data_IF_206996324131
#
_entry.id   IF_206996324131
#
_cell.length_a   1.000
_cell.length_b   1.000
_cell.length_c   1.000
_cell.angle_alpha   90.00
_cell.angle_beta   90.00
_cell.angle_gamma   90.00
#
_symmetry.space_group_name_H-M   'P 1'
#
loop_
_entity.id
_entity.type
_entity.pdbx_description
1 polymer ?
#
# COMPACT_ATOMS: atom_id res chain seq x y z
N UNK A 1 40.31 34.65 35.67
CA UNK A 1 40.01 34.06 34.51
C UNK A 1 40.29 32.75 33.34
N UNK A 2 40.18 31.80 34.92
CA UNK A 2 40.26 30.58 34.24
C UNK A 2 38.76 30.12 33.94
N UNK A 3 37.79 30.32 34.94
CA UNK A 3 36.51 30.05 34.66
C UNK A 3 35.70 30.21 33.61
N UNK A 4 35.93 31.42 33.20
CA UNK A 4 34.54 31.59 32.08
C UNK A 4 35.40 30.58 30.86
N UNK A 5 36.78 31.00 30.60
CA UNK A 5 37.19 29.90 29.52
C UNK A 5 37.04 28.49 29.81
N UNK A 6 36.74 28.02 30.73
CA UNK A 6 36.28 26.66 31.17
C UNK A 6 34.55 26.33 30.81
N UNK A 7 34.01 27.46 31.20
CA UNK A 7 32.55 27.45 30.54
C UNK A 7 32.08 27.83 28.82
N UNK A 8 33.04 28.40 28.55
CA UNK A 8 32.81 28.85 27.09
C UNK A 8 33.74 27.85 26.20
N UNK A 9 34.73 26.57 26.86
CA UNK A 9 35.09 25.26 26.15
C UNK A 9 33.53 24.37 26.08
N UNK A 10 33.67 24.25 27.05
CA UNK A 10 32.05 23.13 27.12
C UNK A 10 31.37 23.39 26.27
N UNK A 11 30.48 24.84 26.70
CA UNK A 11 29.39 25.23 25.72
C UNK A 11 29.75 25.09 24.09
N UNK A 12 30.70 25.39 23.63
CA UNK A 12 31.77 24.83 22.60
C UNK A 12 31.62 23.40 22.37
N UNK A 13 31.73 22.88 23.03
CA UNK A 13 32.04 21.44 22.62
C UNK A 13 30.50 20.98 22.60
N UNK A 14 29.19 21.13 23.38
CA UNK A 14 27.87 21.14 23.28
C UNK A 14 27.89 21.58 22.20
N UNK A 15 27.62 22.75 21.81
CA UNK A 15 27.16 23.30 20.46
C UNK A 15 27.86 22.32 19.16
N UNK A 16 29.24 22.23 19.41
CA UNK A 16 29.34 21.08 18.34
C UNK A 16 29.28 19.89 18.63
N UNK A 17 28.54 19.25 19.44
CA UNK A 17 27.93 17.92 19.63
C UNK A 17 26.33 18.09 19.06
N UNK A 18 26.01 19.05 19.47
CA UNK A 18 24.50 19.47 18.77
C UNK A 18 23.99 19.42 16.94
N UNK A 19 25.22 20.38 16.88
CA UNK A 19 25.71 20.64 15.28
C UNK A 19 25.79 19.71 14.70
N UNK A 20 26.53 18.14 15.11
CA UNK A 20 26.85 17.04 14.58
C UNK A 20 25.81 15.93 14.88
N UNK A 21 25.03 16.11 15.84
CA UNK A 21 23.70 15.40 15.65
C UNK A 21 22.57 16.22 14.84
N UNK A 22 22.19 17.36 14.46
CA UNK A 22 21.40 17.59 13.68
C UNK A 22 21.88 17.88 12.20
N UNK A 23 23.50 17.61 11.74
CA UNK A 23 23.59 17.51 10.82
C UNK A 23 23.66 15.73 10.43
N UNK A 24 23.32 15.14 11.48
CA UNK A 24 23.11 13.39 11.49
C UNK A 24 21.48 13.54 10.48
N UNK A 25 21.34 13.66 9.28
CA UNK A 25 19.73 13.26 8.90
C UNK A 25 19.63 12.08 8.93
N UNK A 26 18.84 11.90 9.53
CA UNK A 26 18.03 9.92 9.62
C UNK A 26 17.62 9.67 8.68
N UNK A 27 18.92 9.20 7.73
CA UNK A 27 19.14 8.06 7.06
C UNK A 27 18.11 7.31 7.61
N UNK A 28 17.25 6.28 7.56
CA UNK A 28 16.61 5.19 8.42
C UNK A 28 17.62 4.34 8.65
N UNK A 29 17.86 4.46 9.97
CA UNK A 29 19.27 3.50 10.46
C UNK A 29 18.40 3.24 11.58
N UNK A 30 17.94 1.72 11.20
CA UNK A 30 18.27 0.63 12.50
C UNK A 30 19.89 0.85 13.43
N UNK A 31 19.73 1.65 14.22
CA UNK A 31 20.95 2.40 14.65
C UNK A 31 21.11 1.42 16.22
N UNK A 32 21.20 0.05 15.76
CA UNK A 32 21.71 -1.11 17.13
C UNK A 32 22.59 -1.60 15.91
N UNK A 33 23.62 -2.25 17.09
CA UNK A 33 24.73 -3.54 16.50
C UNK A 33 23.67 -4.71 16.35
N UNK A 34 22.66 -4.67 15.27
CA UNK A 34 22.02 -5.47 15.13
C UNK A 34 22.22 -7.25 14.33
N UNK A 35 21.84 -8.03 15.40
CA UNK A 35 22.22 -9.81 14.43
C UNK A 35 21.32 -9.78 13.73
N UNK A 36 20.14 -8.93 13.49
CA UNK A 36 19.54 -8.87 12.36
C UNK A 36 19.14 -7.54 11.20
N UNK A 37 19.78 -7.53 10.21
CA UNK A 37 19.85 -6.28 9.43
C UNK A 37 19.37 -7.03 8.00
N UNK A 38 18.77 -5.78 7.35
CA UNK A 38 18.04 -5.91 5.66
C UNK A 38 19.70 -6.27 4.97
N UNK A 39 19.83 -6.89 3.99
CA UNK A 39 20.99 -7.34 3.48
C UNK A 39 20.85 -6.54 2.05
N UNK A 40 21.72 -5.58 1.83
CA UNK A 40 21.64 -4.83 0.69
C UNK A 40 22.45 -5.28 -0.45
N UNK A 41 23.34 -6.41 -0.23
CA UNK A 41 24.10 -7.07 -1.43
C UNK A 41 23.20 -7.53 -2.91
N UNK A 42 21.89 -6.79 -2.52
CA UNK A 42 21.14 -7.63 -3.73
C UNK A 42 20.43 -6.56 -4.12
N UNK A 43 20.59 -5.86 -5.55
CA UNK A 43 20.12 -4.55 -5.64
C UNK A 43 18.45 -4.32 -5.95
N UNK A 44 17.49 -5.44 -6.01
CA UNK A 44 16.53 -5.56 -6.18
C UNK A 44 15.59 -6.07 -4.69
N UNK A 45 16.11 -6.63 -3.85
CA UNK A 45 16.00 -7.12 -2.41
C UNK A 45 15.65 -6.10 -1.64
N UNK A 46 14.69 -6.03 -0.77
CA UNK A 46 14.09 -5.00 0.22
C UNK A 46 13.25 -3.92 -0.17
N UNK A 47 12.61 -3.98 -1.47
CA UNK A 47 11.90 -3.03 -1.98
C UNK A 47 10.65 -2.81 -0.75
N UNK A 48 10.06 -1.44 -0.50
CA UNK A 48 8.67 -1.59 -0.07
C UNK A 48 7.84 -1.43 -0.90
N UNK A 49 6.49 -2.30 -0.88
CA UNK A 49 5.44 -2.33 -1.39
C UNK A 49 4.76 -1.01 -1.55
N UNK A 50 4.32 -0.38 -2.83
CA UNK A 50 3.43 1.06 -3.16
C UNK A 50 2.84 0.23 -4.33
N UNK A 51 1.77 -0.38 -3.78
CA UNK A 51 0.71 -1.18 -4.58
C UNK A 51 -0.54 0.30 -4.84
N UNK A 52 -0.81 0.65 -5.94
CA UNK A 52 -1.89 1.68 -6.20
C UNK A 52 -3.21 0.65 -7.22
N UNK A 53 -4.03 1.14 -6.67
CA UNK A 53 -5.62 0.48 -7.60
C UNK A 53 -5.45 -0.98 -7.87
N UNK A 54 -5.37 -1.14 -6.13
CA UNK A 54 -5.40 -2.76 -6.69
C UNK A 54 -6.75 -3.33 -6.63
N UNK A 55 -6.68 -4.28 -7.25
CA UNK A 55 -8.08 -5.11 -7.85
C UNK A 55 -8.58 -6.33 -7.35
N UNK A 56 -9.67 -7.08 -6.33
CA UNK A 56 -10.18 -8.40 -6.59
C UNK A 56 -9.32 -9.47 -7.14
N UNK A 57 -8.23 -10.18 -6.49
CA UNK A 57 -7.44 -11.19 -8.03
C UNK A 57 -6.02 -10.65 -7.98
N UNK A 58 -5.67 -9.28 -7.63
CA UNK A 58 -4.29 -8.55 -8.08
C UNK A 58 -3.54 -9.31 -7.21
N UNK A 59 -2.23 -9.35 -7.93
CA UNK A 59 -1.19 -9.90 -6.19
C UNK A 59 -0.13 -9.35 -6.66
N UNK A 60 0.91 -8.62 -6.14
CA UNK A 60 2.25 -8.25 -6.18
C UNK A 60 2.89 -8.97 -5.58
N UNK A 61 4.25 -9.08 -5.58
CA UNK A 61 5.19 -9.89 -5.25
C UNK A 61 6.96 -8.89 -5.12
N UNK A 62 7.69 -8.91 -3.51
CA UNK A 62 8.70 -8.66 -3.19
C UNK A 62 9.54 -9.63 -2.73
N UNK A 63 10.90 -9.69 -3.03
CA UNK A 63 11.87 -10.36 -2.41
C UNK A 63 12.52 -9.33 -1.26
N UNK A 64 12.89 -10.04 -0.20
CA UNK A 64 13.59 -9.64 0.95
C UNK A 64 14.47 -10.71 1.30
N UNK A 65 15.44 -9.91 1.59
CA UNK A 65 16.63 -10.40 2.43
C UNK A 65 17.02 -9.60 3.39
N UNK A 66 17.31 -10.69 4.71
CA UNK A 66 17.62 -10.27 5.97
C UNK A 66 19.42 -10.76 6.61
N UNK A 67 20.00 -10.49 6.69
CA UNK A 67 21.09 -10.77 7.10
C UNK A 67 21.34 -11.35 8.91
N UNK A 68 21.60 -12.63 9.07
CA UNK A 68 21.62 -12.75 10.61
C UNK A 68 22.57 -13.67 11.05
N UNK A 69 23.16 -12.55 11.96
CA UNK A 69 24.50 -13.33 12.27
C UNK A 69 24.68 -14.39 13.83
N UNK A 70 24.99 -15.78 13.39
CA UNK A 70 24.46 -16.54 14.75
C UNK A 70 25.21 -18.16 14.37
N UNK A 71 25.72 -18.51 15.52
CA UNK A 71 26.50 -19.94 15.36
C UNK A 71 25.92 -21.25 15.69
N UNK A 72 24.64 -20.85 16.45
CA UNK A 72 23.59 -22.11 16.52
C UNK A 72 22.46 -21.99 15.73
N UNK A 73 21.38 -23.02 15.38
CA UNK A 73 20.18 -23.07 15.55
C UNK A 73 19.48 -21.99 16.17
N UNK A 74 18.50 -21.33 15.35
CA UNK A 74 17.26 -20.29 15.64
C UNK A 74 16.56 -20.11 14.99
N UNK A 75 15.14 -19.44 15.43
CA UNK A 75 14.28 -19.05 14.64
C UNK A 75 13.85 -17.77 14.78
N UNK A 76 13.89 -17.42 13.15
CA UNK A 76 13.82 -15.60 13.01
C UNK A 76 12.25 -15.88 12.51
N UNK A 77 11.66 -14.89 13.38
CA UNK A 77 9.95 -14.32 13.46
C UNK A 77 9.75 -13.46 12.60
N UNK A 78 9.31 -13.41 11.36
CA UNK A 78 8.33 -12.73 10.21
C UNK A 78 7.10 -12.62 10.64
N UNK A 79 7.16 -10.92 11.15
CA UNK A 79 5.58 -10.19 11.13
C UNK A 79 4.91 -8.84 10.52
N UNK A 80 3.87 -8.99 10.63
CA UNK A 80 3.80 -7.65 10.24
C UNK A 80 3.01 -6.47 11.02
N UNK A 81 2.75 -5.14 10.95
CA UNK A 81 2.13 -4.27 11.93
C UNK A 81 1.63 -3.82 10.88
N UNK A 82 -0.03 -3.30 11.37
CA UNK A 82 -0.39 -2.63 10.65
C UNK A 82 -0.51 -1.28 11.31
N UNK A 83 0.08 -0.04 10.37
CA UNK A 83 0.18 1.14 10.80
C UNK A 83 -1.77 1.98 10.31
N UNK A 84 -1.83 2.00 9.20
CA UNK A 84 -3.07 1.77 9.41
C UNK A 84 -4.29 1.01 8.36
N UNK A 85 -5.49 0.69 8.33
CA UNK A 85 -6.28 -0.45 7.96
C UNK A 85 -7.60 0.38 7.27
N UNK A 86 -7.53 1.13 6.29
CA UNK A 86 -9.40 1.10 6.29
C UNK A 86 -10.05 0.38 5.92
N UNK A 87 -11.27 0.05 6.42
CA UNK A 87 -12.22 -0.93 6.14
C UNK A 87 -11.92 -1.79 6.59
N UNK A 88 -11.16 -2.11 7.20
CA UNK A 88 -10.51 -3.30 7.06
C UNK A 88 -10.05 -4.37 6.26
N UNK A 89 -9.52 -3.50 5.32
CA UNK A 89 -8.52 -4.51 4.27
C UNK A 89 -7.54 -5.37 4.12
N UNK A 90 -6.72 -5.23 5.46
CA UNK A 90 -5.90 -6.61 5.79
C UNK A 90 -6.34 -7.74 6.26
N UNK A 91 -7.61 -7.84 6.63
CA UNK A 91 -8.65 -9.04 6.20
C UNK A 91 -8.81 -9.46 4.93
N UNK A 92 -8.89 -8.55 3.69
CA UNK A 92 -8.78 -9.13 2.36
C UNK A 92 -8.10 -9.38 1.67
N UNK A 93 -6.57 -8.66 2.11
CA UNK A 93 -5.41 -8.88 1.61
C UNK A 93 -4.88 -10.17 2.15
N UNK A 94 -4.53 -11.00 1.55
CA UNK A 94 -3.74 -12.30 1.77
C UNK A 94 -2.49 -12.46 1.58
N UNK A 95 -1.55 -12.67 2.36
CA UNK A 95 -0.05 -12.60 2.18
C UNK A 95 0.60 -14.15 2.24
N UNK A 96 1.48 -14.39 1.18
CA UNK A 96 1.98 -15.61 0.98
C UNK A 96 3.18 -15.68 0.76
N UNK A 97 3.92 -15.99 1.59
CA UNK A 97 5.51 -15.86 2.40
C UNK A 97 6.15 -16.98 1.67
N UNK A 98 7.66 -17.40 1.06
CA UNK A 98 7.87 -18.50 0.97
C UNK A 98 9.73 -18.40 1.18
N UNK A 99 10.48 -19.10 1.24
CA UNK A 99 11.87 -19.59 1.25
C UNK A 99 12.40 -19.45 0.20
N UNK A 100 13.46 -19.48 0.43
CA UNK A 100 14.81 -19.08 -0.91
C UNK A 100 14.45 -20.53 -2.07
N UNK A 101 14.25 -21.73 -1.20
CA UNK A 101 13.91 -22.98 -1.93
C UNK A 101 12.35 -23.15 -2.33
N UNK A 102 11.46 -22.18 -2.47
CA UNK A 102 10.47 -21.99 -2.71
C UNK A 102 9.57 -22.61 -1.34
N UNK A 103 9.49 -22.89 -0.21
CA UNK A 103 8.95 -23.34 0.52
C UNK A 103 7.76 -22.56 1.36
N UNK A 104 6.62 -23.02 1.00
CA UNK A 104 5.73 -21.74 1.91
C UNK A 104 5.67 -22.21 3.58
N UNK A 105 5.85 -20.71 4.11
CA UNK A 105 6.42 -20.84 5.40
C UNK A 105 4.92 -19.72 5.77
N UNK A 106 4.30 -19.15 5.05
CA UNK A 106 2.79 -18.38 5.59
C UNK A 106 2.12 -17.99 4.66
N UNK A 107 0.72 -18.66 4.71
CA UNK A 107 -0.25 -18.24 3.54
C UNK A 107 -1.86 -18.11 4.33
N UNK A 108 -2.03 -16.97 4.29
CA UNK A 108 -3.06 -16.71 4.90
C UNK A 108 -3.05 -14.78 5.09
N UNK A 109 -4.07 -14.10 6.07
CA UNK A 109 -4.72 -12.73 5.61
C UNK A 109 -3.14 -12.25 6.25
N UNK A 110 -3.22 -11.67 6.05
CA UNK A 110 -2.51 -10.17 6.51
C UNK A 110 -2.41 -9.69 7.40
N UNK A 111 -3.72 -9.45 8.43
CA UNK A 111 -3.96 -9.30 9.77
C UNK A 111 -4.25 -10.33 10.19
N UNK A 112 -4.02 -11.69 10.09
CA UNK A 112 -3.62 -13.05 11.13
C UNK A 112 -1.63 -13.37 10.82
N UNK A 113 -0.90 -12.54 9.76
CA UNK A 113 0.38 -11.99 10.00
C UNK A 113 0.97 -11.11 11.49
N UNK A 114 -0.39 -9.76 11.64
CA UNK A 114 0.25 -8.88 12.50
C UNK A 114 -0.14 -10.28 14.03
N UNK A 115 -0.70 -10.87 13.91
CA UNK A 115 -1.31 -11.58 15.62
C UNK A 115 -0.36 -12.80 15.73
N UNK A 116 -0.15 -13.57 14.94
CA UNK A 116 0.85 -15.13 14.30
C UNK A 116 1.97 -14.90 13.63
N UNK A 117 3.32 -14.66 13.98
CA UNK A 117 4.47 -14.14 13.16
C UNK A 117 4.52 -16.02 12.91
N UNK A 118 4.88 -15.54 11.54
CA UNK A 118 5.72 -16.81 10.48
C UNK A 118 7.17 -16.71 11.22
N UNK A 119 7.09 -18.44 11.45
CA UNK A 119 8.93 -18.70 11.59
C UNK A 119 9.60 -19.40 10.69
N UNK A 120 10.87 -18.61 10.13
CA UNK A 120 11.94 -18.94 9.17
C UNK A 120 12.85 -19.83 10.34
N UNK A 121 13.28 -21.24 10.36
CA UNK A 121 14.02 -21.63 10.91
C UNK A 121 15.43 -21.97 10.03
N UNK A 122 16.57 -21.01 11.18
CA UNK A 122 17.83 -21.57 10.44
C UNK A 122 18.63 -22.81 11.33
N UNK A 123 19.33 -23.17 10.36
CA UNK A 123 20.36 -24.78 11.24
C UNK A 123 21.54 -23.35 11.88
N UNK A 124 22.12 -24.45 12.56
CA UNK A 124 23.86 -24.34 13.28
C UNK A 124 24.63 -24.14 11.43
N UNK A 125 25.57 -22.85 11.92
CA UNK A 125 26.08 -22.12 10.95
C UNK A 125 27.79 -22.23 11.66
N UNK A 126 28.27 -22.38 10.97
CA UNK A 126 29.97 -22.67 11.63
C UNK A 126 30.23 -21.08 10.96
N UNK A 127 30.04 -20.40 9.95
CA UNK A 127 30.40 -19.12 8.91
C UNK A 127 30.22 -18.10 10.05
N UNK A 128 29.34 -18.03 10.81
CA UNK A 128 28.38 -16.99 11.91
C UNK A 128 27.95 -16.27 11.43
N UNK A 129 27.33 -16.34 10.24
CA UNK A 129 26.39 -15.35 9.71
C UNK A 129 25.53 -16.26 8.53
N UNK A 130 24.54 -16.02 8.42
CA UNK A 130 23.64 -16.40 7.36
C UNK A 130 22.18 -15.40 6.78
N UNK A 131 22.21 -15.22 5.01
CA UNK A 131 21.16 -14.28 4.87
C UNK A 131 20.11 -15.15 4.46
N UNK A 132 19.43 -14.52 4.97
CA UNK A 132 17.36 -15.49 5.09
C UNK A 132 17.14 -14.79 3.37
N UNK A 133 16.37 -15.01 2.89
CA UNK A 133 15.88 -14.62 1.74
C UNK A 133 14.48 -15.15 1.53
N UNK A 134 13.77 -14.49 1.73
CA UNK A 134 12.41 -14.73 1.40
C UNK A 134 11.72 -14.04 0.25
N UNK A 135 10.37 -14.41 -0.44
CA UNK A 135 9.47 -13.69 -1.25
C UNK A 135 8.22 -13.78 -0.71
N UNK A 136 7.72 -12.06 -0.66
CA UNK A 136 6.68 -11.83 -0.12
C UNK A 136 5.59 -11.76 -0.93
N UNK A 137 4.29 -12.64 -1.59
CA UNK A 137 3.68 -11.78 -2.08
C UNK A 137 2.34 -11.62 -1.33
N UNK A 138 1.57 -10.39 -1.84
CA UNK A 138 0.26 -9.58 -1.04
C UNK A 138 -0.57 -9.94 -2.12
N UNK A 139 -1.86 -10.78 -2.64
CA UNK A 139 -2.74 -10.11 -3.24
C UNK A 139 -4.51 -10.23 -2.49
N UNK A 140 -5.14 -9.12 -3.14
CA UNK A 140 -6.36 -8.58 -3.03
C UNK A 140 -7.28 -9.80 -3.19
N UNK A 141 -7.90 -10.21 -1.96
CA UNK A 141 -9.23 -11.70 -2.42
C UNK A 141 -10.05 -11.27 -3.52
N UNK A 142 -10.33 -12.41 -4.52
CA UNK A 142 -11.11 -12.21 -5.46
C UNK A 142 -12.43 -12.28 -5.46
N UNK A 143 -12.75 -12.71 -3.78
CA UNK A 143 -14.17 -12.12 -3.49
C UNK A 143 -14.48 -10.42 -2.88
N UNK A 144 -13.42 -9.92 -2.81
CA UNK A 144 -13.29 -8.70 -1.72
C UNK A 144 -14.27 -7.76 -2.86
N UNK A 145 -15.00 -7.31 -2.08
CA UNK A 145 -16.31 -6.62 -2.72
C UNK A 145 -16.52 -5.33 -2.81
N UNK A 146 -17.04 -4.16 -3.40
CA UNK A 146 -17.49 -3.12 -3.47
C UNK A 146 -16.91 -2.50 -1.62
N UNK A 147 -17.35 -2.96 -0.79
CA UNK A 147 -16.81 -2.39 0.30
C UNK A 147 -15.42 -1.88 0.39
N UNK A 148 -14.39 -2.34 0.06
CA UNK A 148 -13.05 -2.12 0.29
C UNK A 148 -12.93 -1.25 -0.85
N UNK A 149 -13.75 -0.51 -2.01
CA UNK A 149 -13.24 -0.01 -2.55
C UNK A 149 -12.55 1.66 -2.23
N UNK A 150 -11.61 2.11 -2.52
CA UNK A 150 -10.78 2.95 -2.20
C UNK A 150 -10.21 3.09 -1.32
N UNK A 151 -10.21 1.68 -0.50
CA UNK A 151 -9.63 1.81 0.75
C UNK A 151 -8.00 1.71 0.84
N UNK A 152 -7.72 2.13 2.24
CA UNK A 152 -5.72 1.96 2.36
C UNK A 152 -5.47 1.36 3.34
N UNK A 153 -4.27 0.93 2.89
CA UNK A 153 -3.80 -0.35 4.07
C UNK A 153 -2.04 -0.09 4.21
N UNK A 154 -2.09 0.25 5.23
CA UNK A 154 -0.35 0.74 5.51
C UNK A 154 0.38 -0.26 6.53
N UNK A 155 1.39 -1.06 5.88
CA UNK A 155 2.00 -1.96 6.60
C UNK A 155 3.63 -2.06 6.94
N UNK A 156 3.92 -2.17 8.16
CA UNK A 156 5.25 -2.22 8.24
C UNK A 156 5.71 -3.45 8.68
N UNK A 157 6.57 -4.25 8.19
CA UNK A 157 7.17 -6.04 7.91
C UNK A 157 8.49 -5.24 8.55
N UNK A 158 8.07 -6.91 9.36
CA UNK A 158 9.41 -7.05 10.70
C UNK A 158 9.75 -8.49 10.70
N UNK A 159 11.35 -8.15 10.53
CA UNK A 159 11.83 -9.66 10.93
C UNK A 159 13.04 -9.88 12.21
N UNK A 160 12.63 -10.53 13.22
CA UNK A 160 13.02 -10.40 14.61
C UNK A 160 12.99 -11.55 14.77
N UNK A 161 14.37 -11.84 16.08
CA UNK A 161 14.68 -13.12 16.83
C UNK A 161 13.85 -13.76 17.99
N UNK A 162 13.66 -14.75 18.75
CA UNK A 162 12.74 -14.98 19.09
C UNK A 162 13.09 -15.14 20.76
N UNK A 163 12.32 -14.25 21.57
CA UNK A 163 13.35 -13.58 22.62
C UNK A 163 13.87 -15.22 23.45
N UNK A 164 13.28 -16.10 23.67
CA UNK A 164 14.36 -17.43 24.12
C UNK A 164 15.56 -17.71 22.98
N UNK A 165 15.37 -17.07 21.77
CA UNK A 165 17.11 -17.33 20.87
C UNK A 165 17.70 -16.14 20.94
N UNK A 166 17.51 -14.82 21.56
CA UNK A 166 18.83 -13.64 21.78
C UNK A 166 19.80 -13.57 22.01
N UNK A 167 20.11 -14.90 23.02
CA UNK A 167 21.32 -15.20 23.09
C UNK A 167 21.89 -16.15 22.50
N UNK A 168 22.10 -16.54 21.33
CA UNK A 168 22.04 -17.43 20.37
C UNK A 168 23.19 -16.55 19.24
N UNK A 169 22.73 -15.19 19.13
CA UNK A 169 23.12 -14.32 18.12
C UNK A 169 24.58 -13.91 18.21
N UNK A 170 25.70 -13.86 17.33
CA UNK A 170 26.32 -13.11 17.47
C UNK A 170 26.70 -11.26 16.82
N UNK A 171 27.40 -10.48 17.12
CA UNK A 171 27.66 -9.23 16.73
C UNK A 171 27.72 -9.42 15.55
N UNK A 172 27.23 -8.39 14.56
CA UNK A 172 27.37 -8.22 13.28
C UNK A 172 28.63 -7.39 13.02
N UNK A 173 30.04 -7.50 12.32
CA UNK A 173 31.01 -7.47 12.01
C UNK A 173 30.46 -5.53 10.76
N UNK A 174 29.71 -4.41 11.55
CA UNK A 174 29.64 -2.88 11.01
C UNK A 174 30.93 -2.77 10.04
N UNK A 175 30.87 -2.74 8.83
CA UNK A 175 32.18 -2.04 8.96
C UNK A 175 31.95 -0.65 8.38
N UNK A 176 30.92 0.07 9.05
CA UNK A 176 30.52 1.34 8.81
C UNK A 176 30.21 2.16 10.00
N UNK A 177 29.70 1.16 11.06
CA UNK A 177 29.13 2.25 12.20
C UNK A 177 30.60 2.05 13.14
N UNK A 178 31.04 1.33 13.21
CA UNK A 178 32.30 1.64 14.45
C UNK A 178 32.73 2.87 14.75
N UNK A 179 33.25 2.85 13.35
CA UNK A 179 33.46 4.88 13.28
C UNK A 179 32.65 5.85 14.40
N UNK A 180 31.59 5.40 14.17
CA UNK A 180 30.23 6.76 14.97
C UNK A 180 30.15 6.18 16.31
N UNK A 181 30.52 4.96 16.50
CA UNK A 181 30.12 4.29 18.17
C UNK A 181 32.02 4.60 19.10
N UNK A 182 33.06 4.44 18.14
CA UNK A 182 34.13 5.41 19.03
C UNK A 182 34.04 6.49 18.81
N UNK A 183 33.76 7.38 17.72
CA UNK A 183 33.55 9.08 18.36
C UNK A 183 32.83 9.12 19.16
N UNK A 184 31.41 8.40 19.25
CA UNK A 184 29.89 8.38 20.63
C UNK A 184 31.07 8.36 21.63
N UNK A 185 31.24 7.47 22.13
CA UNK A 185 32.32 6.97 23.31
C UNK A 185 33.31 7.58 23.47
N UNK A 186 34.26 8.65 22.34
CA UNK A 186 35.26 8.81 22.50
C UNK A 186 35.25 10.80 23.60
N UNK A 187 33.47 11.09 22.98
CA UNK A 187 32.83 12.55 23.00
C UNK A 187 32.56 12.22 24.74
N UNK A 188 31.91 10.97 25.02
CA UNK A 188 31.18 10.56 26.46
C UNK A 188 32.60 10.65 27.45
N UNK A 189 33.63 10.16 27.11
CA UNK A 189 34.72 9.93 27.78
C UNK A 189 35.55 11.53 27.70
N UNK A 190 35.22 12.34 26.96
CA UNK A 190 36.20 13.52 27.03
C UNK A 190 35.08 14.74 27.83
N UNK A 191 33.79 14.76 28.00
CA UNK A 191 32.39 15.00 28.85
C UNK A 191 32.90 14.82 30.03
N UNK A 192 33.09 13.40 30.27
CA UNK A 192 33.34 12.57 31.72
C UNK A 192 34.88 13.03 32.11
N UNK A 193 35.74 13.50 31.72
CA UNK A 193 37.10 13.77 32.06
C UNK A 193 36.90 15.81 32.36
N UNK A 194 36.42 16.15 31.12
CA UNK A 194 36.10 17.09 31.30
C UNK A 194 35.22 17.62 32.79
N UNK A 195 33.84 17.18 33.12
CA UNK A 195 33.24 17.23 34.42
C UNK A 195 34.33 16.80 35.76
N UNK A 196 34.72 16.06 35.46
CA UNK A 196 35.83 15.77 36.45
C UNK A 196 36.55 16.68 36.65
N UNK A 197 37.51 16.93 35.54
CA UNK A 197 38.38 18.19 35.85
C UNK A 197 37.86 19.50 36.46
N UNK A 198 36.97 20.00 36.32
CA UNK A 198 35.65 21.04 36.54
C UNK A 198 35.70 20.75 38.00
N UNK A 199 35.36 19.43 38.36
CA UNK A 199 35.15 18.82 39.80
C UNK A 199 36.08 18.93 40.83
N UNK A 200 37.09 18.45 40.11
CA UNK A 200 38.48 18.64 41.27
C UNK A 200 38.76 20.09 41.64
N UNK A 201 38.42 21.13 40.46
CA UNK A 201 38.41 22.56 41.56
C UNK A 201 37.74 23.77 41.85
N UNK A 202 36.58 23.65 42.57
CA UNK A 202 35.44 23.87 42.98
C UNK A 202 34.91 23.45 44.42
N UNK A 203 35.14 23.80 45.41
CA UNK A 203 34.78 23.57 46.25
C UNK A 203 33.02 23.91 46.77
N UNK A 204 32.72 24.38 46.22
CA UNK A 204 31.08 25.31 46.31
C UNK A 204 30.18 23.82 45.48
N UNK A 205 28.94 24.34 47.02
CA UNK A 205 27.61 23.14 47.23
C UNK A 205 27.45 23.37 46.05
N UNK A 206 26.36 24.52 45.13
CA UNK A 206 25.98 24.39 43.48
C UNK A 206 26.32 23.77 42.63
N UNK A 207 28.18 23.81 43.08
CA UNK A 207 28.59 22.99 41.93
C UNK A 207 28.61 21.24 42.05
N UNK A 208 28.63 20.76 43.22
CA UNK A 208 28.13 19.29 43.89
C UNK A 208 26.85 18.91 43.16
N UNK A 209 26.06 20.03 43.05
CA UNK A 209 24.58 19.62 42.40
C UNK A 209 24.36 19.23 41.01
N UNK A 210 25.49 20.29 40.27
CA UNK A 210 25.44 20.42 39.21
C UNK A 210 26.19 19.00 38.41
N UNK A 211 27.51 18.25 39.10
CA UNK A 211 27.89 16.96 39.15
C UNK A 211 27.02 15.99 39.36
N UNK A 212 25.97 15.92 40.17
CA UNK A 212 25.41 14.80 40.42
C UNK A 212 24.33 14.63 39.10
N UNK A 213 23.77 15.38 38.97
CA UNK A 213 22.69 16.01 37.49
C UNK A 213 23.79 15.50 36.07
N UNK A 214 24.97 15.59 36.19
CA UNK A 214 25.83 15.26 34.72
C UNK A 214 26.29 13.94 34.94
N UNK A 215 26.45 13.13 36.42
CA UNK A 215 26.90 11.82 36.44
C UNK A 215 24.92 10.68 35.84
N UNK A 216 24.46 11.62 36.61
CA UNK A 216 23.29 10.83 35.81
C UNK A 216 22.19 11.10 34.90
N UNK A 217 22.65 11.85 33.83
CA UNK A 217 22.23 12.16 32.40
C UNK A 217 23.55 11.43 31.54
N UNK A 218 24.78 10.93 31.86
CA UNK A 218 25.63 10.27 31.50
C UNK A 218 25.40 8.55 31.78
N UNK A 219 24.58 8.78 33.03
CA UNK A 219 24.26 7.48 32.79
C UNK A 219 22.84 6.66 32.11
N UNK A 220 22.23 7.89 32.19
CA UNK A 220 20.32 7.83 31.51
C UNK A 220 21.46 8.02 29.90
N UNK A 221 22.19 8.57 29.29
CA UNK A 221 22.75 8.57 28.00
C UNK A 221 23.16 7.18 27.52
N UNK A 222 24.08 6.38 28.61
CA UNK A 222 24.80 5.42 28.44
C UNK A 222 23.43 3.70 28.48
N UNK A 223 22.77 3.88 29.16
CA UNK A 223 21.43 3.13 29.10
C UNK A 223 20.45 2.93 27.92
N UNK A 224 20.63 4.09 26.97
CA UNK A 224 19.67 4.83 26.22
C UNK A 224 20.17 3.96 25.25
N UNK A 225 21.70 4.30 25.02
CA UNK A 225 22.83 3.16 24.03
C UNK A 225 22.81 1.93 24.20
N UNK A 226 23.45 1.78 25.10
CA UNK A 226 22.48 0.05 25.43
C UNK A 226 21.46 -0.25 25.31
N UNK A 227 20.31 -0.19 25.11
CA UNK A 227 19.33 -0.16 24.89
C UNK A 227 19.10 -0.28 23.46
N UNK A 228 19.10 0.99 22.71
CA UNK A 228 19.66 1.46 21.22
C UNK A 228 20.13 0.00 20.38
N UNK A 229 21.35 -0.41 21.41
CA UNK A 229 22.33 -1.57 20.59
C UNK A 229 21.59 -2.67 20.71
N UNK A 230 20.53 -3.26 21.89
CA UNK A 230 20.03 -4.61 22.05
C UNK A 230 18.54 -4.82 21.28
N UNK A 231 18.80 -3.72 19.92
CA UNK A 231 17.72 -4.23 18.87
C UNK A 231 17.74 -4.74 17.63
N UNK A 232 17.86 -6.09 18.17
CA UNK A 232 17.73 -7.36 16.98
C UNK A 232 16.38 -7.31 15.78
N UNK A 233 16.48 -6.36 15.72
CA UNK A 233 15.12 -6.10 14.43
C UNK A 233 15.44 -6.19 13.29
N UNK A 234 14.72 -6.72 11.98
CA UNK A 234 14.95 -5.82 10.64
C UNK A 234 13.76 -5.30 10.28
N UNK A 235 13.23 -3.87 9.68
CA UNK A 235 12.23 -3.70 9.22
C UNK A 235 12.26 -3.10 7.85
N UNK A 236 10.77 -3.44 7.24
CA UNK A 236 10.84 -2.51 5.83
C UNK A 236 9.53 -1.86 6.29
N UNK A 237 9.63 -0.81 6.23
CA UNK A 237 8.33 0.20 6.30
C UNK A 237 7.67 0.81 5.42
N UNK A 238 6.24 1.10 5.60
CA UNK A 238 6.03 2.36 4.85
C UNK A 238 5.30 1.38 3.51
N UNK A 239 5.02 0.22 3.53
CA UNK A 239 4.58 -0.62 2.53
C UNK A 239 3.06 0.06 2.37
N UNK A 240 2.15 0.48 1.08
CA UNK A 240 1.29 0.63 0.88
C UNK A 240 0.35 0.08 -0.06
N UNK A 241 -1.03 -0.37 0.47
CA UNK A 241 -1.96 -0.70 -0.51
C UNK A 241 -3.20 -0.02 -0.65
N UNK A 242 -3.34 0.58 -2.29
CA UNK A 242 -4.22 1.37 -2.41
C UNK A 242 -5.73 0.37 -3.37
N UNK A 243 -6.45 0.40 -3.33
CA UNK A 243 -7.43 -0.32 -3.91
C UNK A 243 -8.60 0.43 -4.89
N UNK A 244 -8.24 -0.02 -5.84
CA UNK A 244 -9.79 0.83 -7.07
C UNK A 244 -10.91 1.09 -6.64
N UNK A 245 -11.06 2.16 -7.29
CA UNK A 245 -12.42 2.81 -7.58
C UNK A 245 -13.23 2.62 -9.11
N UNK A 246 -14.47 1.85 -8.88
CA UNK A 246 -14.97 1.75 -10.35
C UNK A 246 -16.01 2.31 -10.25
N UNK A 247 -16.26 3.64 -11.40
CA UNK A 247 -17.36 4.57 -11.37
C UNK A 247 -17.49 4.93 -12.71
N UNK A 248 -19.50 5.19 -12.87
CA UNK A 248 -18.65 5.57 -14.42
C UNK A 248 -20.27 6.92 -14.62
N UNK A 249 -19.86 7.95 -15.65
CA UNK A 249 -20.55 8.67 -15.36
C UNK A 249 -21.25 8.39 -16.89
N UNK A 250 -22.79 8.53 -17.22
CA UNK A 250 -23.23 8.66 -18.16
C UNK A 250 -23.91 9.77 -18.81
N UNK A 251 -23.49 10.21 -19.74
CA UNK A 251 -24.05 11.93 -20.50
C UNK A 251 -24.02 13.01 -19.45
N UNK A 252 -22.82 12.84 -18.23
CA UNK A 252 -22.81 13.89 -17.39
C UNK A 252 -23.87 14.26 -16.40
N UNK A 253 -25.14 13.00 -16.26
CA UNK A 253 -26.15 13.08 -15.97
C UNK A 253 -27.22 13.56 -16.59
N UNK A 254 -26.92 14.38 -17.79
CA UNK A 254 -28.01 14.60 -19.02
C UNK A 254 -29.09 13.62 -19.47
N UNK A 255 -30.05 13.49 -19.92
CA UNK A 255 -30.83 12.85 -20.81
C UNK A 255 -30.55 12.63 -21.91
N UNK A 256 -30.22 11.31 -22.71
CA UNK A 256 -29.52 11.64 -23.95
C UNK A 256 -31.06 11.76 -25.10
N UNK A 257 -32.15 10.91 -24.50
CA UNK A 257 -33.56 11.82 -25.37
C UNK A 257 -34.24 13.03 -24.62
N UNK A 258 -34.97 13.48 -25.61
CA UNK A 258 -35.93 14.58 -24.42
C UNK A 258 -37.45 14.30 -25.23
N UNK A 259 -38.26 14.98 -24.54
CA UNK A 259 -39.65 15.42 -25.59
C UNK A 259 -39.38 15.61 -26.04
N UNK A 260 -38.89 16.78 -27.07
CA UNK A 260 -38.95 17.41 -28.04
C UNK A 260 -38.00 16.51 -29.64
N UNK A 261 -36.97 16.11 -29.34
CA UNK A 261 -36.50 14.88 -30.17
C UNK A 261 -37.04 13.39 -30.34
N UNK A 262 -37.91 13.32 -29.51
CA UNK A 262 -38.60 11.72 -29.30
C UNK A 262 -40.07 11.33 -29.73
N UNK A 263 -40.38 12.18 -31.27
CA UNK A 263 -41.41 11.70 -31.95
C UNK A 263 -41.01 10.55 -32.46
N UNK A 264 -41.60 8.95 -32.31
CA UNK A 264 -41.50 8.24 -32.67
C UNK A 264 -42.52 7.94 -33.72
N UNK A 265 -42.35 7.98 -35.04
CA UNK A 265 -42.56 7.45 -36.34
C UNK A 265 -42.62 5.84 -36.51
N UNK A 266 -43.57 5.23 -37.08
CA UNK A 266 -43.18 4.02 -37.60
C UNK A 266 -42.83 3.71 -39.11
N UNK A 267 -41.51 3.66 -39.22
CA UNK A 267 -40.52 3.35 -39.90
C UNK A 267 -39.37 4.24 -39.57
N UNK A 268 -39.19 5.69 -39.05
CA UNK A 268 -38.33 6.43 -38.54
C UNK A 268 -37.88 6.35 -37.19
N UNK A 269 -36.57 5.98 -37.02
CA UNK A 269 -35.06 6.34 -35.96
C UNK A 269 -35.00 7.63 -35.57
N UNK A 270 -35.16 7.63 -34.47
CA UNK A 270 -34.60 8.86 -33.73
C UNK A 270 -33.14 8.34 -32.98
N UNK A 271 -32.32 8.86 -33.07
CA UNK A 271 -30.96 8.84 -32.69
C UNK A 271 -30.40 9.96 -31.98
N UNK A 272 -29.54 9.35 -30.97
CA UNK A 272 -29.09 10.09 -30.21
C UNK A 272 -27.78 10.05 -29.63
N UNK A 273 -26.85 10.97 -29.52
CA UNK A 273 -25.43 9.92 -28.57
C UNK A 273 -25.18 9.94 -27.09
N UNK A 274 -24.45 9.61 -26.59
CA UNK A 274 -24.30 8.58 -25.44
C UNK A 274 -23.09 8.54 -25.11
N UNK A 275 -22.95 9.80 -24.08
CA UNK A 275 -21.45 9.01 -23.32
C UNK A 275 -21.09 8.53 -22.64
N UNK A 276 -20.16 7.80 -22.31
CA UNK A 276 -20.07 6.49 -21.19
C UNK A 276 -18.38 6.96 -20.43
N UNK A 277 -18.35 7.77 -19.70
CA UNK A 277 -17.13 8.09 -19.34
C UNK A 277 -16.71 6.81 -17.42
N UNK A 278 -15.64 6.23 -17.99
CA UNK A 278 -14.98 5.91 -16.65
C UNK A 278 -13.95 6.93 -15.50
N UNK A 279 -15.40 7.09 -14.63
CA UNK A 279 -14.74 8.41 -13.55
C UNK A 279 -14.11 7.77 -12.28
N UNK A 280 -14.04 6.39 -12.46
CA UNK A 280 -12.89 5.58 -11.58
C UNK A 280 -11.65 5.62 -11.60
N UNK A 281 -10.82 5.16 -10.47
CA UNK A 281 -9.60 4.91 -11.20
C UNK A 281 -8.67 3.46 -11.38
N UNK A 282 -10.21 2.64 -11.80
CA UNK A 282 -9.64 1.16 -12.60
C UNK A 282 -10.24 1.16 -13.63
N UNK A 283 -9.77 0.25 -15.03
CA UNK A 283 -9.94 0.16 -16.06
C UNK A 283 -11.27 -0.76 -15.85
N UNK A 284 -12.38 -0.65 -16.45
CA UNK A 284 -14.06 -1.32 -16.55
C UNK A 284 -14.30 -1.67 -18.03
N UNK A 285 -15.13 -2.95 -17.41
CA UNK A 285 -16.39 -3.30 -18.89
C UNK A 285 -17.44 -2.66 -18.87
N UNK A 286 -18.41 -2.41 -18.80
CA UNK A 286 -19.47 -1.85 -18.99
C UNK A 286 -20.48 -2.30 -19.64
N UNK A 287 -21.49 -2.55 -19.72
CA UNK A 287 -22.85 -2.85 -20.31
C UNK A 287 -23.80 -2.00 -19.90
N UNK A 288 -24.58 -1.78 -21.03
CA UNK A 288 -26.20 -0.57 -20.62
C UNK A 288 -27.11 -1.53 -21.06
N UNK A 289 -28.25 -0.80 -20.41
CA UNK A 289 -29.46 -1.55 -20.14
C UNK A 289 -30.90 -0.46 -20.31
N UNK A 290 -31.79 -0.94 -20.39
CA UNK A 290 -32.71 0.17 -20.10
C UNK A 290 -33.53 -0.34 -18.03
N UNK A 291 -33.42 1.06 -17.73
CA UNK A 291 -34.36 0.42 -16.62
C UNK A 291 -35.75 1.54 -16.46
N UNK A 292 -36.62 0.98 -15.41
CA UNK A 292 -37.32 1.87 -15.36
C UNK A 292 -38.81 1.67 -16.21
N UNK A 293 -38.38 0.81 -17.30
CA UNK A 293 -39.16 0.40 -18.75
C UNK A 293 -40.88 0.01 -18.29
N UNK A 294 -41.37 1.34 -19.31
CA UNK A 294 -42.92 1.35 -18.43
C UNK A 294 -43.62 1.99 -20.29
N UNK A 295 -44.75 1.85 -20.66
CA UNK A 295 -45.91 2.72 -21.17
C UNK A 295 -46.51 1.62 -22.27
N UNK A 296 -47.42 2.15 -22.59
CA UNK A 296 -48.00 1.47 -23.86
C UNK A 296 -47.44 1.01 -25.22
N UNK A 297 -46.21 1.52 -25.26
CA UNK A 297 -45.69 1.55 -26.99
C UNK A 297 -44.52 0.41 -26.99
N UNK A 298 -43.99 -0.46 -25.65
CA UNK A 298 -43.14 -0.95 -25.07
C UNK A 298 -42.74 -2.38 -26.11
N UNK A 299 -43.81 -2.88 -26.63
CA UNK A 299 -43.53 -4.23 -27.49
C UNK A 299 -43.13 -4.05 -28.77
N UNK A 300 -43.55 -2.34 -29.53
CA UNK A 300 -43.50 -1.71 -30.73
C UNK A 300 -42.80 -0.78 -30.96
N UNK A 301 -41.20 -1.39 -29.77
CA UNK A 301 -40.46 -0.07 -29.58
C UNK A 301 -39.22 -1.05 -29.93
N UNK A 302 -38.15 -0.63 -30.51
CA UNK A 302 -36.71 -1.29 -31.06
C UNK A 302 -35.70 -0.48 -30.64
N UNK A 303 -34.70 -0.91 -30.14
CA UNK A 303 -33.52 -0.12 -30.12
C UNK A 303 -32.27 -0.65 -30.72
N UNK A 304 -31.37 -0.08 -31.20
CA UNK A 304 -29.70 -0.55 -31.80
C UNK A 304 -28.74 0.59 -31.40
N UNK A 305 -27.79 0.03 -30.79
CA UNK A 305 -26.76 0.69 -30.19
C UNK A 305 -25.59 0.53 -30.85
N UNK A 306 -24.80 1.31 -31.16
CA UNK A 306 -23.59 1.57 -31.80
C UNK A 306 -22.27 1.94 -30.88
N UNK A 307 -21.24 1.85 -30.85
CA UNK A 307 -20.38 1.79 -30.83
C UNK A 307 -19.04 1.82 -32.41
N UNK A 308 -19.10 3.36 -32.73
CA UNK A 308 -18.59 3.25 -34.14
C UNK A 308 -19.68 2.59 -35.06
N UNK A 309 -18.74 2.13 -35.96
CA UNK A 309 -19.77 1.15 -36.88
C UNK A 309 -20.19 -0.51 -36.37
N UNK A 310 -19.16 -0.56 -34.90
CA UNK A 310 -19.94 -2.26 -34.48
C UNK A 310 -21.23 -1.91 -33.73
N UNK A 311 -22.16 -2.68 -34.24
CA UNK A 311 -23.49 -2.98 -33.45
C UNK A 311 -23.43 -3.69 -31.94
N UNK A 312 -23.62 -2.58 -31.03
CA UNK A 312 -23.52 -3.82 -29.41
C UNK A 312 -24.68 -4.53 -28.96
N UNK A 313 -25.68 -4.05 -30.04
CA UNK A 313 -27.02 -3.89 -29.37
C UNK A 313 -28.05 -3.94 -30.68
N UNK A 314 -29.09 -4.78 -30.93
CA UNK A 314 -30.32 -4.68 -31.69
C UNK A 314 -31.31 -5.66 -31.46
N UNK A 315 -32.32 -4.91 -30.78
CA UNK A 315 -33.51 -5.76 -30.08
C UNK A 315 -34.59 -4.84 -29.84
N UNK A 316 -35.75 -5.79 -28.97
CA UNK A 316 -37.25 -4.76 -28.28
C UNK A 316 -36.29 -4.09 -27.33
N UNK A 317 -37.48 -3.40 -26.89
CA UNK A 317 -36.88 -2.51 -25.61
C UNK A 317 -37.11 -3.75 -24.28
N UNK A 318 -37.62 -4.24 -24.45
CA UNK A 318 -37.82 -5.73 -23.43
C UNK A 318 -35.85 -6.65 -23.51
N UNK A 319 -35.61 -6.71 -24.15
CA UNK A 319 -34.37 -7.11 -24.76
C UNK A 319 -33.11 -6.35 -24.19
N UNK A 320 -33.54 -5.44 -24.32
CA UNK A 320 -32.91 -4.11 -24.04
C UNK A 320 -32.51 -4.01 -22.52
N UNK A 321 -33.98 -4.03 -22.00
CA UNK A 321 -33.68 -3.67 -20.54
C UNK A 321 -33.33 -5.22 -19.73
N UNK A 322 -32.83 -6.18 -19.95
CA UNK A 322 -31.80 -7.40 -19.61
C UNK A 322 -30.57 -6.61 -19.53
N UNK A 323 -30.40 -7.36 -18.15
CA UNK A 323 -28.56 -6.54 -17.54
C UNK A 323 -27.68 -7.56 -18.72
N UNK A 324 -26.42 -7.26 -19.00
CA UNK A 324 -26.13 -7.65 -20.10
C UNK A 324 -26.34 -7.38 -21.77
N UNK A 325 -27.12 -7.34 -22.01
CA UNK A 325 -27.67 -7.46 -23.39
C UNK A 325 -26.55 -6.85 -24.05
N UNK A 326 -26.27 -5.51 -23.71
CA UNK A 326 -25.48 -4.61 -24.55
C UNK A 326 -24.12 -4.41 -23.55
N UNK A 327 -22.90 -5.33 -24.00
CA UNK A 327 -21.80 -5.41 -23.45
C UNK A 327 -20.70 -4.30 -24.68
N UNK A 328 -19.97 -3.62 -23.98
CA UNK A 328 -19.40 -2.87 -24.75
C UNK A 328 -17.66 -4.16 -24.57
N UNK A 329 -17.68 -4.55 -25.90
CA UNK A 329 -16.16 -5.20 -26.52
C UNK A 329 -14.83 -4.86 -25.41
N UNK A 330 -14.56 -3.30 -25.60
CA UNK A 330 -13.49 -2.68 -25.28
C UNK A 330 -13.51 -2.70 -23.76
N UNK A 331 -12.16 -2.39 -23.06
CA UNK A 331 -12.00 -1.80 -21.76
C UNK A 331 -11.53 -0.60 -22.07
N UNK A 332 -12.31 0.34 -20.89
CA UNK A 332 -12.34 2.02 -21.01
C UNK A 332 -11.24 1.71 -19.75
N UNK A 333 -10.55 2.28 -20.15
CA UNK A 333 -9.68 2.55 -19.25
C UNK A 333 -9.89 4.21 -18.20
N UNK A 334 -9.30 4.29 -17.12
CA UNK A 334 -9.77 5.54 -16.56
C UNK A 334 -9.40 6.86 -16.84
N UNK A 335 -10.62 7.86 -16.77
CA UNK A 335 -10.30 9.09 -17.42
C UNK A 335 -10.63 9.11 -19.00
N UNK A 336 -11.38 7.61 -19.84
CA UNK A 336 -11.33 7.62 -20.84
C UNK A 336 -12.99 7.41 -20.80
N UNK A 337 -13.60 8.41 -21.95
CA UNK A 337 -15.00 8.46 -22.57
C UNK A 337 -15.27 7.64 -23.79
N UNK A 338 -16.27 7.00 -24.20
CA UNK A 338 -16.61 6.36 -25.24
C UNK A 338 -17.84 7.10 -25.65
N UNK A 339 -18.30 7.64 -26.82
CA UNK A 339 -19.30 7.48 -27.67
C UNK A 339 -20.08 6.68 -28.26
N UNK A 340 -21.46 6.41 -27.37
CA UNK A 340 -21.70 5.14 -27.77
C UNK A 340 -23.35 6.38 -29.18
N UNK A 341 -24.03 5.60 -30.00
CA UNK A 341 -25.09 5.86 -31.02
C UNK A 341 -26.01 5.25 -30.20
N UNK A 342 -27.42 5.81 -30.05
CA UNK A 342 -28.28 4.99 -29.01
C UNK A 342 -29.74 5.29 -30.43
N UNK A 343 -30.12 4.12 -31.09
CA UNK A 343 -31.40 4.44 -32.18
C UNK A 343 -32.34 3.79 -31.29
N UNK A 344 -33.86 4.44 -31.38
CA UNK A 344 -34.97 4.15 -31.43
C UNK A 344 -36.22 4.23 -32.00
N UNK A 345 -36.85 3.08 -32.63
CA UNK A 345 -37.59 3.37 -33.99
C UNK A 345 -38.82 2.61 -33.26
N UNK A 346 -40.06 2.66 -33.52
CA UNK A 346 -41.33 2.24 -33.93
C UNK A 346 -41.20 1.09 -34.77
N UNK A 347 -41.59 -0.10 -34.50
CA UNK A 347 -42.35 -1.25 -35.66
C UNK A 347 -42.84 -0.57 -36.86
N UNK A 348 -42.21 -1.04 -38.37
CA UNK A 348 -43.05 -0.21 -39.17
C UNK A 348 -44.52 -0.71 -39.52
N UNK A 349 -44.72 -1.62 -39.06
CA UNK A 349 -46.07 -2.33 -38.20
C UNK A 349 -47.18 -2.03 -37.83
N UNK A 350 -46.48 -0.76 -37.24
CA UNK A 350 -47.11 -0.33 -35.90
C UNK A 350 -48.45 0.45 -36.48
N UNK A 351 -49.61 -0.25 -36.21
CA UNK A 351 -50.70 1.00 -36.80
C UNK A 351 -51.29 1.74 -35.83
N UNK A 352 -52.28 2.60 -36.83
CA UNK A 352 -52.66 4.14 -35.91
C UNK A 352 -53.38 3.90 -34.84
N UNK A 353 -53.62 2.57 -34.21
CA UNK A 353 -54.06 2.18 -32.82
C UNK A 353 -52.95 3.07 -31.82
N UNK A 354 -52.06 2.99 -32.40
CA UNK A 354 -50.83 3.04 -31.28
C UNK A 354 -50.75 4.52 -31.42
N UNK A 355 -51.12 5.38 -32.05
CA UNK A 355 -51.77 7.05 -31.90
C UNK A 355 -51.51 7.44 -30.44
N UNK A 356 -50.36 8.15 -29.93
CA UNK A 356 -50.68 8.50 -28.71
C UNK A 356 -50.11 8.00 -27.86
N UNK A 357 -49.66 6.53 -28.32
CA UNK A 357 -48.81 5.43 -27.16
C UNK A 357 -47.68 6.15 -26.75
N UNK A 358 -46.98 6.21 -25.54
CA UNK A 358 -45.69 6.38 -25.07
C UNK A 358 -45.05 4.95 -24.67
N UNK A 359 -43.56 5.58 -24.32
CA UNK A 359 -42.15 4.72 -23.64
C UNK A 359 -41.70 5.57 -22.77
N UNK A 360 -41.94 5.50 -21.29
CA UNK A 360 -40.71 5.89 -20.72
C UNK A 360 -39.59 4.72 -20.66
N UNK A 361 -38.21 5.26 -19.89
CA UNK A 361 -37.36 4.91 -19.89
C UNK A 361 -35.99 5.28 -19.39
N UNK A 362 -35.20 4.60 -18.54
CA UNK A 362 -33.62 5.16 -18.16
C UNK A 362 -32.84 4.14 -18.66
N UNK A 363 -31.81 5.47 -19.01
CA UNK A 363 -30.49 4.26 -19.79
C UNK A 363 -29.55 3.77 -19.11
N UNK A 364 -29.43 3.18 -18.30
CA UNK A 364 -28.74 2.55 -17.40
C UNK A 364 -27.49 1.17 -17.46
N UNK A 365 -26.19 1.76 -16.88
CA UNK A 365 -24.93 1.06 -17.43
C UNK A 365 -24.55 0.57 -16.02
N UNK A 366 -24.08 -0.58 -15.78
CA UNK A 366 -23.38 -1.64 -14.86
C UNK A 366 -22.17 -1.62 -15.54
N UNK A 367 -20.76 -1.18 -14.39
CA UNK A 367 -19.74 -1.67 -14.83
C UNK A 367 -18.88 -2.91 -13.86
N UNK A 368 -18.07 -3.61 -14.87
CA UNK A 368 -17.14 -4.42 -14.18
C UNK A 368 -15.57 -4.41 -14.15
N UNK A 369 -14.93 -4.34 -13.11
CA UNK A 369 -13.49 -4.12 -13.28
C UNK A 369 -13.16 -5.47 -14.30
N UNK A 370 -12.02 -4.45 -15.31
CA UNK A 370 -11.48 -5.26 -16.29
C UNK A 370 -10.78 -5.90 -15.75
N UNK A 371 -9.84 -7.55 -15.35
CA UNK A 371 -8.95 -8.02 -15.05
C UNK A 371 -7.62 -7.28 -15.60
N UNK A 372 -6.65 -7.14 -14.84
CA UNK A 372 -5.37 -6.49 -15.21
C UNK A 372 -4.96 -8.18 -15.93
N UNK A 373 -5.01 -8.34 -17.41
CA UNK A 373 -4.00 -9.13 -17.91
C UNK A 373 -2.57 -9.02 -17.28
N UNK A 374 -2.37 -10.11 -16.54
CA UNK A 374 -0.87 -10.16 -16.17
C UNK A 374 -0.55 -10.82 -17.35
N UNK A 375 0.63 -9.80 -18.25
CA UNK A 375 1.43 -10.36 -19.03
C UNK A 375 2.31 -10.96 -18.29
N UNK A 376 2.32 -12.17 -18.01
CA UNK A 376 3.53 -13.45 -17.59
C UNK A 376 4.67 -13.01 -18.66
N UNK A 377 5.60 -12.56 -18.88
CA UNK A 377 6.65 -12.93 -19.24
C UNK A 377 7.61 -13.27 -18.41
#
# INVERSE_FOLDING_TARGET
MGTAAAAALVAACAACCLALFASARPACADDGAASVELYAGAPSANERFAVAGMLPGDAESRDFAVRVAHTSSLDIRFSAELVSDEQGLADALHARVEDAAGAVVYDGPVRALAQEPALFRLADNEAGETVLACRVTVSLDAAAGNEFQGAHAQIDLHWSVDASDEGKLAPLAKTGDAFSMVVALLALLCMLAAAFVVARRSGDRRMRALRLVAAVAAVALVAVLAWALLATRASVRGNTFDTGTVSLDLNGGSPAFSDRSALLEPGRAVTEELAVANTGSAAVRYCIYLGNLQGSAVDDVEFTVLLGDAVLFSGTAEQFAQRGSCTSPTVLAPGQTETLVVSVHLWEGAGNVRQGDGIEFDLCADAVQAANGGEGG
#
